data_IF_147036548112
#
_entry.id   IF_147036548112
#
_cell.length_a   1.000
_cell.length_b   1.000
_cell.length_c   1.000
_cell.angle_alpha   90.00
_cell.angle_beta   90.00
_cell.angle_gamma   90.00
#
_symmetry.space_group_name_H-M   'P 1'
#
loop_
_entity.id
_entity.type
_entity.pdbx_description
1 polymer ?
#
# COMPACT_ATOMS: atom_id res chain seq x y z
N UNK A 1 22.83 42.97 -9.37
CA UNK A 1 20.91 43.65 -9.02
C UNK A 1 20.38 42.10 -8.57
N UNK A 2 20.33 41.79 -7.38
CA UNK A 2 19.32 40.99 -6.85
C UNK A 2 17.79 40.86 -7.32
N UNK A 3 17.58 40.35 -7.90
CA UNK A 3 15.92 40.73 -8.19
C UNK A 3 15.40 39.29 -7.50
N UNK A 4 14.64 40.29 -5.96
CA UNK A 4 13.50 39.53 -5.33
C UNK A 4 12.44 39.32 -6.02
N UNK A 5 12.15 38.09 -5.73
CA UNK A 5 11.37 37.50 -6.63
C UNK A 5 10.13 37.18 -5.67
N UNK A 6 9.30 38.67 -6.02
CA UNK A 6 8.10 38.34 -5.11
C UNK A 6 7.39 37.28 -4.67
N UNK A 7 6.79 36.64 -3.46
CA UNK A 7 5.86 35.78 -3.81
C UNK A 7 4.77 35.96 -4.09
N UNK A 8 4.47 35.29 -5.70
CA UNK A 8 2.63 35.18 -5.58
C UNK A 8 2.40 34.69 -4.79
N UNK A 9 1.60 35.41 -3.67
CA UNK A 9 0.44 34.75 -2.75
C UNK A 9 -1.08 34.19 -3.70
N UNK A 10 -0.51 32.91 -3.87
CA UNK A 10 -1.86 32.11 -4.38
C UNK A 10 -3.19 32.77 -4.05
N UNK A 11 -3.84 33.13 -4.66
CA UNK A 11 -5.37 33.56 -4.41
C UNK A 11 -6.01 31.99 -3.97
N UNK A 12 -6.43 32.40 -2.83
CA UNK A 12 -7.17 30.75 -2.07
C UNK A 12 -8.31 31.00 -2.42
N UNK A 13 -8.82 30.39 -3.90
CA UNK A 13 -9.62 29.60 -3.82
C UNK A 13 -10.18 28.35 -3.06
N UNK A 14 -10.94 28.22 -1.97
CA UNK A 14 -11.15 27.45 -1.36
C UNK A 14 -11.32 26.33 -1.69
N UNK A 15 -10.71 25.14 -1.60
CA UNK A 15 -10.51 23.90 -2.37
C UNK A 15 -11.88 23.35 -2.35
N UNK A 16 -12.24 23.13 -3.20
CA UNK A 16 -13.39 22.21 -3.58
C UNK A 16 -13.71 20.71 -2.40
N UNK A 17 -15.19 20.82 -1.69
CA UNK A 17 -15.57 20.14 -0.98
C UNK A 17 -15.25 18.47 -1.61
N UNK A 18 -15.54 18.42 -2.65
CA UNK A 18 -15.38 17.00 -3.64
C UNK A 18 -14.09 16.44 -3.35
N UNK A 19 -12.88 17.37 -3.18
CA UNK A 19 -10.99 17.38 -3.47
C UNK A 19 -10.93 16.70 -1.99
N UNK A 20 -11.57 17.31 -1.05
CA UNK A 20 -11.54 17.37 0.84
C UNK A 20 -12.00 16.00 0.58
N UNK A 21 -13.16 15.73 0.28
CA UNK A 21 -13.58 14.12 0.39
C UNK A 21 -12.53 13.46 0.30
N UNK A 22 -12.31 13.32 -1.33
CA UNK A 22 -11.29 12.79 -2.38
C UNK A 22 -9.88 12.76 -1.24
N UNK A 23 -9.21 13.53 -0.73
CA UNK A 23 -8.16 13.10 0.23
C UNK A 23 -8.34 13.20 1.19
N UNK A 24 -9.28 12.78 2.37
CA UNK A 24 -9.60 12.55 3.31
C UNK A 24 -10.06 10.68 2.99
N UNK A 25 -11.05 10.25 1.77
CA UNK A 25 -10.69 9.07 1.71
C UNK A 25 -9.76 7.96 1.33
N UNK A 26 -9.20 9.16 0.71
CA UNK A 26 -7.49 8.35 0.71
C UNK A 26 -6.68 8.20 2.03
N UNK A 27 -6.52 9.02 2.78
CA UNK A 27 -5.93 9.04 3.74
C UNK A 27 -6.63 7.66 4.97
N UNK A 28 -7.96 8.11 4.96
CA UNK A 28 -8.59 7.06 5.47
C UNK A 28 -8.14 5.16 5.08
N UNK A 29 -8.34 4.99 3.62
CA UNK A 29 -7.66 4.08 3.00
C UNK A 29 -6.05 3.79 3.27
N UNK A 30 -5.44 4.44 3.45
CA UNK A 30 -3.78 4.45 3.98
C UNK A 30 -4.30 3.85 5.11
N UNK A 31 -4.77 4.69 6.16
CA UNK A 31 -4.90 4.25 7.43
C UNK A 31 -5.30 2.45 7.93
N UNK A 32 -6.53 2.76 7.18
CA UNK A 32 -6.95 1.38 7.17
C UNK A 32 -5.93 0.31 6.97
N UNK A 33 -5.21 0.08 5.42
CA UNK A 33 -3.74 -0.55 5.02
C UNK A 33 -3.10 -1.08 6.47
N UNK A 34 -2.19 0.32 6.79
CA UNK A 34 -1.52 0.47 7.81
C UNK A 34 -2.00 -0.41 8.86
N UNK A 35 -3.03 -0.15 9.56
CA UNK A 35 -3.73 -1.71 10.78
C UNK A 35 -4.00 -2.83 10.12
N UNK A 36 -3.97 -3.07 8.94
CA UNK A 36 -4.08 -4.19 8.45
C UNK A 36 -2.34 -5.13 8.34
N UNK A 37 -1.54 -4.07 8.02
CA UNK A 37 -0.14 -4.49 7.82
C UNK A 37 0.13 -4.61 9.55
N UNK A 38 0.20 -3.52 10.31
CA UNK A 38 0.37 -4.26 11.83
C UNK A 38 -0.24 -5.28 12.07
N UNK A 39 -1.38 -5.62 11.95
CA UNK A 39 -2.46 -7.01 12.37
C UNK A 39 -0.98 -8.00 11.70
N UNK A 40 -0.63 -8.07 10.72
CA UNK A 40 -0.04 -9.33 9.59
C UNK A 40 1.62 -8.82 10.36
N UNK A 41 2.12 -8.07 11.01
CA UNK A 41 3.19 -8.19 11.61
C UNK A 41 3.21 -8.79 13.21
N UNK A 42 1.68 -8.59 13.28
CA UNK A 42 1.58 -9.27 15.08
C UNK A 42 1.48 -11.06 14.94
N UNK A 43 0.89 -11.38 13.72
CA UNK A 43 0.64 -12.33 13.70
C UNK A 43 1.75 -13.81 13.12
N UNK A 44 2.72 -12.86 12.49
CA UNK A 44 3.92 -13.13 12.22
C UNK A 44 4.83 -13.17 13.83
N UNK A 45 4.86 -12.62 14.20
CA UNK A 45 5.20 -12.40 15.73
C UNK A 45 4.17 -13.55 16.81
N UNK A 46 3.25 -13.85 16.08
CA UNK A 46 2.39 -14.90 17.14
C UNK A 46 2.87 -16.09 16.72
N UNK A 47 3.29 -16.36 15.23
CA UNK A 47 4.04 -17.66 14.75
C UNK A 47 4.81 -17.73 15.33
N UNK A 48 6.14 -16.98 15.52
CA UNK A 48 7.00 -17.24 15.81
C UNK A 48 7.69 -17.60 17.14
N UNK A 49 7.05 -16.32 18.03
CA UNK A 49 6.36 -17.49 19.47
C UNK A 49 6.20 -18.64 19.95
N UNK A 50 4.98 -18.88 18.95
CA UNK A 50 4.56 -20.93 19.58
C UNK A 50 5.96 -21.24 18.96
N UNK A 51 6.20 -21.17 17.94
CA UNK A 51 7.49 -22.48 17.64
C UNK A 51 8.59 -22.37 18.31
N UNK A 52 8.90 -20.91 19.21
CA UNK A 52 10.09 -21.22 19.93
C UNK A 52 9.33 -21.79 21.30
N UNK A 53 8.19 -21.75 21.80
CA UNK A 53 7.43 -21.81 23.00
C UNK A 53 7.52 -23.79 22.61
N UNK A 54 6.95 -23.98 21.53
CA UNK A 54 6.90 -25.53 21.04
C UNK A 54 8.56 -26.20 21.16
N UNK A 55 9.19 -25.97 20.37
CA UNK A 55 10.78 -26.32 20.47
C UNK A 55 11.39 -26.42 22.14
N UNK A 56 10.70 -25.24 22.71
CA UNK A 56 11.44 -25.26 24.23
C UNK A 56 10.98 -26.42 24.85
N UNK A 57 9.45 -26.44 24.53
CA UNK A 57 8.22 -28.10 25.50
C UNK A 57 8.86 -29.15 24.88
N UNK A 58 9.14 -29.32 23.09
CA UNK A 58 10.37 -30.49 23.06
C UNK A 58 11.33 -30.85 24.04
N UNK A 59 12.51 -29.76 23.23
CA UNK A 59 13.56 -30.05 24.15
C UNK A 59 13.39 -30.32 25.20
N UNK A 60 12.50 -29.54 26.45
CA UNK A 60 13.05 -30.36 27.95
C UNK A 60 12.04 -31.74 27.94
N UNK A 61 11.11 -32.28 27.37
CA UNK A 61 10.32 -33.45 27.28
C UNK A 61 11.29 -34.77 26.79
N UNK A 62 12.25 -34.02 25.99
CA UNK A 62 13.27 -35.04 25.58
C UNK A 62 14.44 -35.13 26.40
N UNK A 63 14.65 -34.12 26.82
CA UNK A 63 16.01 -34.39 27.92
C UNK A 63 15.34 -34.85 28.85
N UNK A 64 14.13 -35.07 29.76
CA UNK A 64 13.08 -35.21 30.50
C UNK A 64 13.03 -37.13 30.25
N UNK A 65 12.59 -37.48 28.94
CA UNK A 65 12.74 -38.77 28.50
C UNK A 65 13.99 -39.93 28.56
N UNK A 66 14.92 -39.11 28.72
CA UNK A 66 16.24 -39.85 28.59
C UNK A 66 16.15 -40.21 29.93
N UNK A 67 16.05 -39.04 30.56
CA UNK A 67 16.64 -39.10 32.64
C UNK A 67 15.40 -40.64 33.44
N UNK A 68 14.09 -40.20 32.61
CA UNK A 68 13.36 -40.79 33.16
C UNK A 68 13.13 -42.31 32.51
N UNK A 69 13.61 -42.65 31.71
CA UNK A 69 13.90 -44.23 30.81
C UNK A 69 14.94 -45.00 31.48
N UNK A 70 16.33 -44.07 31.96
CA UNK A 70 17.21 -44.78 33.15
C UNK A 70 17.03 -44.70 34.65
N UNK A 71 16.25 -44.08 34.57
CA UNK A 71 15.67 -44.32 36.45
C UNK A 71 14.59 -45.45 36.22
N UNK A 72 14.04 -45.68 35.14
CA UNK A 72 13.22 -46.85 35.52
C UNK A 72 13.63 -48.05 35.32
N UNK A 73 14.63 -48.10 34.19
CA UNK A 73 15.17 -49.47 34.25
C UNK A 73 16.18 -49.45 35.97
N UNK A 74 16.74 -48.55 35.97
CA UNK A 74 17.52 -48.43 37.23
C UNK A 74 16.94 -49.39 38.38
N UNK A 75 15.61 -48.67 38.37
CA UNK A 75 14.68 -49.22 39.91
C UNK A 75 13.98 -50.84 39.29
N UNK A 76 14.37 -51.52 38.15
CA UNK A 76 14.04 -52.22 37.83
C UNK A 76 12.40 -52.67 37.69
N UNK A 77 11.96 -51.51 36.75
CA UNK A 77 10.21 -50.98 36.70
C UNK A 77 9.51 -50.91 37.90
N UNK A 78 9.91 -50.87 39.28
CA UNK A 78 9.37 -50.29 40.35
C UNK A 78 8.83 -48.64 40.25
N UNK A 79 7.89 -48.87 40.16
CA UNK A 79 6.83 -47.00 39.83
C UNK A 79 6.99 -46.75 41.49
N UNK A 80 7.80 -45.48 41.44
CA UNK A 80 7.72 -44.81 42.61
C UNK A 80 6.80 -43.64 42.42
N UNK A 81 6.64 -42.96 43.81
CA UNK A 81 6.15 -41.63 42.98
C UNK A 81 6.88 -40.70 42.51
N UNK A 82 7.80 -40.06 42.95
CA UNK A 82 8.45 -39.83 41.59
C UNK A 82 8.48 -39.98 40.63
N UNK A 83 9.02 -41.40 39.65
CA UNK A 83 9.26 -41.21 38.24
C UNK A 83 7.11 -41.74 37.82
N UNK A 84 6.41 -41.96 38.88
CA UNK A 84 4.98 -41.27 38.58
C UNK A 84 4.37 -39.73 37.76
N UNK A 85 5.46 -38.88 38.73
CA UNK A 85 5.37 -38.01 38.92
C UNK A 85 6.01 -36.87 37.65
N UNK A 86 7.14 -37.47 37.17
CA UNK A 86 8.21 -37.25 35.85
C UNK A 86 7.02 -37.53 34.88
N UNK A 87 6.68 -38.56 34.95
CA UNK A 87 5.82 -39.28 33.34
C UNK A 87 4.51 -38.74 33.02
N UNK A 88 3.76 -38.34 34.36
CA UNK A 88 2.56 -37.06 34.34
C UNK A 88 2.99 -35.55 33.94
N UNK A 89 4.35 -35.07 34.06
CA UNK A 89 4.92 -33.90 33.68
C UNK A 89 5.68 -34.16 31.88
N UNK A 90 6.00 -35.04 31.50
CA UNK A 90 6.01 -35.37 30.39
C UNK A 90 4.85 -35.91 29.70
N UNK A 91 4.06 -36.66 29.93
CA UNK A 91 2.74 -36.55 29.19
C UNK A 91 1.62 -35.39 28.83
N UNK A 92 1.87 -33.98 30.25
CA UNK A 92 1.53 -32.95 29.89
C UNK A 92 2.28 -31.78 28.38
N UNK A 93 3.68 -32.31 28.90
CA UNK A 93 4.27 -31.55 27.94
C UNK A 93 4.32 -31.44 26.18
N UNK A 94 4.38 -33.41 26.47
CA UNK A 94 3.77 -33.81 25.03
C UNK A 94 2.24 -33.36 24.55
N UNK A 95 1.52 -33.21 25.52
CA UNK A 95 -0.02 -32.62 25.41
C UNK A 95 0.00 -31.25 24.88
N UNK A 96 0.89 -30.40 25.45
CA UNK A 96 1.28 -29.09 25.35
C UNK A 96 1.93 -29.06 23.66
N UNK A 97 3.05 -29.87 23.71
CA UNK A 97 3.49 -29.24 21.77
C UNK A 97 2.15 -29.58 21.22
N UNK A 98 1.31 -30.65 21.32
CA UNK A 98 0.41 -30.67 20.36
C UNK A 98 -1.04 -29.74 20.10
N UNK A 99 -1.28 -28.74 21.34
CA UNK A 99 -1.63 -28.03 21.64
C UNK A 99 -0.85 -26.42 20.37
N UNK A 100 -0.08 -26.47 20.70
CA UNK A 100 1.07 -25.64 20.18
C UNK A 100 0.69 -25.89 18.56
N UNK A 101 0.80 -27.16 18.40
CA UNK A 101 0.61 -27.44 16.29
C UNK A 101 -0.66 -27.31 16.36
N UNK A 102 -2.02 -27.34 17.06
CA UNK A 102 -3.31 -26.85 16.72
C UNK A 102 -3.24 -24.79 16.59
N UNK A 103 -2.16 -24.38 17.84
CA UNK A 103 -2.21 -23.00 17.73
C UNK A 103 -1.56 -22.71 16.23
N UNK A 104 -0.45 -23.54 15.66
CA UNK A 104 0.17 -22.63 14.68
C UNK A 104 -0.54 -22.99 13.30
N UNK A 105 -1.13 -23.93 13.40
CA UNK A 105 -2.24 -24.47 12.22
C UNK A 105 -3.12 -23.14 11.77
N UNK A 106 -3.30 -22.82 12.96
CA UNK A 106 -4.34 -21.55 13.05
C UNK A 106 -4.25 -20.39 12.58
N UNK A 107 -2.85 -20.07 13.28
CA UNK A 107 -2.24 -19.02 12.75
C UNK A 107 -1.88 -19.28 11.40
N UNK A 108 -1.42 -20.01 10.95
CA UNK A 108 -1.20 -20.02 9.40
C UNK A 108 -1.89 -19.79 8.92
N UNK A 109 -3.38 -20.11 9.04
CA UNK A 109 -4.51 -19.85 8.17
C UNK A 109 -5.19 -18.21 8.21
N UNK A 110 -4.90 -18.03 9.56
CA UNK A 110 -4.73 -16.00 9.91
C UNK A 110 -3.75 -15.53 9.07
N UNK A 111 -2.72 -15.55 9.24
CA UNK A 111 -2.07 -14.69 8.18
C UNK A 111 -1.87 -15.32 6.97
N UNK A 112 -2.18 -16.25 6.11
CA UNK A 112 -2.71 -16.24 4.48
C UNK A 112 -3.97 -15.33 4.54
N UNK A 113 -5.08 -15.07 5.35
CA UNK A 113 -6.24 -14.18 5.33
C UNK A 113 -6.08 -13.01 5.44
N UNK A 114 -4.72 -12.77 6.56
CA UNK A 114 -4.71 -11.23 6.38
C UNK A 114 -3.38 -10.55 5.23
N UNK A 115 -2.98 -11.67 4.90
CA UNK A 115 -1.88 -11.50 3.57
C UNK A 115 -2.81 -11.08 2.37
N UNK A 116 -3.82 -11.73 2.02
CA UNK A 116 -4.68 -11.40 1.09
C UNK A 116 -5.88 -10.23 1.57
N UNK A 117 -5.97 -9.70 2.63
CA UNK A 117 -6.70 -8.75 3.49
C UNK A 117 -5.93 -7.60 2.94
N UNK A 118 -4.38 -7.34 3.29
CA UNK A 118 -3.38 -6.43 2.73
C UNK A 118 -3.45 -5.79 1.37
N UNK A 119 -2.75 -6.97 0.59
CA UNK A 119 -3.27 -6.79 -0.77
C UNK A 119 -4.66 -6.00 -1.58
N UNK A 120 -5.39 -6.28 -0.97
CA UNK A 120 -6.80 -5.48 -1.22
C UNK A 120 -6.86 -4.28 -0.44
N UNK A 121 -6.19 -4.05 0.12
CA UNK A 121 -6.47 -3.13 0.87
C UNK A 121 -5.59 -2.34 0.95
N UNK A 122 -4.30 -2.40 0.22
CA UNK A 122 -2.88 -1.72 -0.80
C UNK A 122 -3.31 -1.05 -1.85
N UNK A 123 -4.42 -2.23 -2.69
CA UNK A 123 -4.96 -1.73 -4.08
C UNK A 123 -5.97 -0.77 -3.93
N UNK A 124 -6.82 -0.79 -2.79
CA UNK A 124 -7.81 0.35 -2.39
C UNK A 124 -6.79 1.26 -2.56
N UNK A 125 -6.10 1.73 -1.49
CA UNK A 125 -5.41 2.49 -1.51
C UNK A 125 -4.42 3.44 -2.62
N UNK A 126 -3.79 2.59 -3.18
CA UNK A 126 -3.55 2.90 -4.48
C UNK A 126 -4.24 3.81 -5.59
N UNK A 127 -5.78 3.31 -5.39
CA UNK A 127 -6.50 3.34 -6.45
C UNK A 127 -6.95 4.86 -5.99
N UNK A 128 -7.40 4.98 -4.81
CA UNK A 128 -7.87 6.09 -3.90
C UNK A 128 -7.06 7.03 -4.06
N UNK A 129 -5.59 6.89 -3.92
CA UNK A 129 -4.68 7.77 -4.21
C UNK A 129 -4.69 8.47 -5.84
N UNK A 130 -4.39 7.43 -6.29
CA UNK A 130 -4.31 8.35 -7.97
C UNK A 130 -5.64 8.95 -7.91
N UNK A 131 -6.61 8.30 -7.74
CA UNK A 131 -8.06 9.34 -8.01
C UNK A 131 -7.74 10.51 -7.46
N UNK A 132 -7.47 10.43 -6.25
CA UNK A 132 -7.47 12.44 -5.54
C UNK A 132 -6.41 12.72 -6.13
N UNK A 133 -5.05 12.34 -6.60
CA UNK A 133 -4.24 12.99 -7.38
C UNK A 133 -4.69 13.45 -8.82
N UNK A 134 -5.39 12.57 -9.41
CA UNK A 134 -5.78 13.19 -10.37
C UNK A 134 -7.26 14.10 -10.39
N UNK A 135 -7.94 13.90 -9.42
CA UNK A 135 -9.01 14.74 -9.20
C UNK A 135 -8.36 16.56 -8.69
N UNK A 136 -7.01 16.22 -8.13
CA UNK A 136 -6.79 17.63 -7.70
C UNK A 136 -5.84 18.32 -8.69
N UNK A 137 -4.72 17.39 -9.42
CA UNK A 137 -4.22 18.08 -10.60
C UNK A 137 -5.36 18.38 -12.04
N UNK A 138 -6.38 17.95 -12.16
CA UNK A 138 -7.29 18.07 -13.08
C UNK A 138 -7.91 19.78 -12.59
N UNK A 139 -8.22 19.77 -11.04
CA UNK A 139 -8.69 21.05 -10.93
C UNK A 139 -8.22 22.31 -10.88
N UNK A 140 -6.77 22.05 -10.56
CA UNK A 140 -5.43 23.29 -10.14
C UNK A 140 -5.46 23.71 -11.85
N UNK A 141 -4.92 22.55 -12.57
CA UNK A 141 -4.62 23.05 -14.12
C UNK A 141 -6.11 24.01 -14.66
N UNK A 142 -7.13 23.34 -14.31
CA UNK A 142 -8.42 24.19 -14.71
C UNK A 142 -8.30 25.38 -13.96
N UNK A 143 -7.76 25.54 -12.65
CA UNK A 143 -8.09 26.90 -11.96
C UNK A 143 -7.00 28.10 -13.08
N UNK A 144 -5.59 27.24 -13.32
CA UNK A 144 -4.51 28.08 -13.59
C UNK A 144 -4.75 28.37 -15.09
N UNK A 145 -5.60 27.60 -15.92
CA UNK A 145 -6.41 28.09 -17.48
C UNK A 145 -7.48 29.15 -17.00
N UNK A 146 -8.20 29.10 -16.27
CA UNK A 146 -8.82 30.18 -16.02
C UNK A 146 -8.65 31.39 -15.26
N UNK A 147 -7.25 31.18 -15.05
CA UNK A 147 -6.47 32.85 -14.31
C UNK A 147 -5.40 33.15 -15.69
N UNK A 148 -5.52 32.80 -16.83
CA UNK A 148 -4.73 33.03 -18.30
C UNK A 148 -4.95 34.73 -17.47
N UNK A 149 -3.57 35.45 -17.93
CA UNK A 149 -3.50 36.96 -17.60
C UNK A 149 -4.39 37.09 -19.28
N UNK A 150 -5.37 38.55 -18.85
CA UNK A 150 -5.71 38.81 -19.83
C UNK A 150 -5.14 39.93 -20.77
N UNK A 151 -3.55 40.16 -20.38
CA UNK A 151 -2.56 40.92 -21.35
C UNK A 151 -2.31 39.92 -21.79
N UNK A 152 -1.65 38.43 -21.83
CA UNK A 152 -1.38 37.36 -22.51
C UNK A 152 -2.51 37.14 -23.46
N UNK A 153 -3.38 36.76 -23.12
CA UNK A 153 -4.58 36.87 -24.66
C UNK A 153 -4.49 38.07 -25.17
N UNK A 154 -4.72 39.18 -25.10
CA UNK A 154 -3.99 40.34 -25.62
C UNK A 154 -2.94 39.84 -26.80
N UNK A 155 -1.64 39.50 -26.20
CA UNK A 155 -0.63 39.83 -26.90
C UNK A 155 -0.93 38.86 -28.14
N UNK A 156 -1.38 36.97 -27.68
CA UNK A 156 -1.88 36.52 -28.49
C UNK A 156 -2.55 36.69 -30.07
N UNK A 157 -3.89 37.53 -29.61
CA UNK A 157 -4.85 37.71 -30.44
C UNK A 157 -3.67 38.77 -31.15
N UNK A 158 -3.94 40.02 -30.95
CA UNK A 158 -2.32 40.58 -31.68
C UNK A 158 -1.10 39.85 -32.76
N UNK A 159 -0.84 38.90 -32.21
CA UNK A 159 0.04 38.23 -33.24
C UNK A 159 -0.51 37.57 -33.78
N UNK A 160 -1.46 37.14 -33.33
CA UNK A 160 -2.30 36.04 -34.43
C UNK A 160 -2.82 37.36 -35.95
N UNK A 161 -3.46 38.13 -35.58
CA UNK A 161 -4.01 39.14 -36.47
C UNK A 161 -2.65 39.92 -37.54
N UNK A 162 -1.59 40.18 -36.77
CA UNK A 162 -0.26 40.50 -37.18
C UNK A 162 0.22 39.75 -38.21
N UNK A 163 0.10 38.19 -37.91
CA UNK A 163 0.56 37.14 -39.13
C UNK A 163 -0.31 37.21 -40.53
N UNK A 164 -1.58 37.25 -39.47
CA UNK A 164 -2.93 37.06 -40.83
C UNK A 164 -2.96 38.04 -42.07
N UNK A 165 -2.86 39.19 -41.91
CA UNK A 165 -2.54 40.77 -42.32
C UNK A 165 -1.09 40.27 -42.93
N UNK A 166 -0.10 40.36 -42.57
CA UNK A 166 1.45 40.12 -43.05
C UNK A 166 1.86 38.89 -43.82
N UNK A 167 1.00 37.52 -43.34
CA UNK A 167 1.38 36.78 -44.42
C UNK A 167 0.85 36.56 -45.84
N UNK A 168 0.28 37.55 -46.38
CA UNK A 168 -0.14 38.01 -47.84
C UNK A 168 0.76 36.73 -49.02
N UNK A 169 2.15 36.88 -48.39
CA UNK A 169 2.93 36.42 -49.87
C UNK A 169 2.80 35.00 -50.21
N UNK A 170 2.24 34.30 -49.16
CA UNK A 170 2.52 32.81 -49.83
C UNK A 170 0.80 32.03 -49.18
N UNK A 171 0.20 32.55 -49.62
CA UNK A 171 -1.74 31.57 -49.00
C UNK A 171 -1.68 30.58 -50.08
N UNK A 172 -0.89 30.10 -50.74
CA UNK A 172 -0.70 28.77 -51.72
C UNK A 172 0.70 28.25 -51.97
N UNK A 173 1.47 28.16 -50.70
CA UNK A 173 2.58 27.62 -51.12
C UNK A 173 2.66 26.01 -50.46
N UNK A 174 3.81 25.27 -51.02
CA UNK A 174 4.17 24.53 -50.19
C UNK A 174 4.69 24.31 -48.76
N UNK A 175 5.39 25.50 -48.33
CA UNK A 175 5.94 25.84 -47.39
C UNK A 175 5.02 27.41 -46.09
N UNK A 176 3.59 27.07 -46.38
CA UNK A 176 3.02 27.95 -46.21
C UNK A 176 2.35 27.08 -44.52
N UNK A 177 2.38 28.16 -43.51
CA UNK A 177 1.87 27.81 -42.37
C UNK A 177 0.90 28.57 -41.19
N UNK A 178 -0.01 28.19 -41.31
CA UNK A 178 -1.36 28.98 -40.74
C UNK A 178 -1.02 29.83 -39.63
N UNK A 179 -1.04 30.86 -39.64
CA UNK A 179 -0.97 31.69 -38.20
C UNK A 179 -1.06 31.32 -37.27
N UNK A 180 -2.19 30.77 -36.92
CA UNK A 180 -2.98 29.51 -35.65
C UNK A 180 -1.60 28.82 -35.32
N UNK A 181 -1.09 28.28 -36.15
CA UNK A 181 -0.24 26.97 -35.89
C UNK A 181 0.68 27.29 -35.22
N UNK A 182 1.50 28.36 -35.90
CA UNK A 182 2.80 29.31 -35.75
C UNK A 182 2.62 29.76 -34.54
N UNK A 183 1.54 30.32 -34.31
CA UNK A 183 1.15 30.78 -32.80
C UNK A 183 1.15 29.83 -31.49
N UNK A 184 0.45 28.58 -31.52
CA UNK A 184 0.61 28.10 -31.24
C UNK A 184 1.76 26.93 -30.87
N UNK A 185 2.18 26.90 -31.48
CA UNK A 185 3.67 26.33 -31.66
C UNK A 185 4.67 26.44 -30.68
N UNK A 186 4.63 28.08 -30.73
CA UNK A 186 5.34 29.10 -30.24
C UNK A 186 4.89 28.87 -28.91
N UNK A 187 3.52 29.20 -28.20
CA UNK A 187 3.50 29.08 -26.76
C UNK A 187 3.24 27.76 -26.22
N UNK A 188 3.23 26.95 -27.09
CA UNK A 188 3.54 25.12 -26.57
C UNK A 188 4.98 25.28 -26.20
N UNK A 189 5.75 25.46 -26.91
CA UNK A 189 7.14 25.41 -26.67
C UNK A 189 8.00 26.32 -25.64
N UNK A 190 7.29 27.44 -25.51
CA UNK A 190 7.83 28.11 -23.97
C UNK A 190 6.93 27.56 -22.58
N UNK A 191 6.09 27.34 -22.92
CA UNK A 191 5.25 26.69 -21.97
C UNK A 191 5.54 24.76 -21.33
N UNK A 192 6.53 24.72 -22.44
CA UNK A 192 6.82 23.01 -21.74
C UNK A 192 8.21 23.39 -21.69
N UNK A 193 9.06 24.26 -21.89
CA UNK A 193 10.39 24.04 -20.97
C UNK A 193 9.97 25.21 -19.98
N UNK A 194 9.20 25.57 -19.44
CA UNK A 194 8.80 26.03 -18.04
C UNK A 194 8.05 24.97 -17.72
N UNK A 195 7.32 24.26 -18.43
CA UNK A 195 6.90 23.29 -16.91
C UNK A 195 8.06 21.90 -16.67
N UNK A 196 9.09 21.93 -17.78
CA UNK A 196 9.88 20.93 -17.27
C UNK A 196 11.14 21.51 -16.64
N UNK A 197 11.31 22.65 -16.43
CA UNK A 197 12.27 23.14 -15.56
C UNK A 197 11.52 23.44 -14.23
N UNK A 198 10.01 23.40 -13.98
CA UNK A 198 9.30 23.56 -12.89
C UNK A 198 9.41 22.34 -11.48
N UNK A 199 9.89 22.63 -10.40
CA UNK A 199 10.11 22.23 -9.23
C UNK A 199 9.02 22.22 -8.52
N UNK A 200 8.08 21.73 -7.62
CA UNK A 200 7.27 21.82 -6.99
C UNK A 200 8.43 22.10 -5.57
N UNK A 201 7.38 23.56 -4.45
CA UNK A 201 7.90 23.35 -3.26
C UNK A 201 6.82 23.23 -2.40
N UNK A 202 7.15 21.64 -1.52
CA UNK A 202 6.22 21.07 -1.41
C UNK A 202 6.27 22.30 0.33
N UNK A 203 6.83 22.89 0.79
CA UNK A 203 6.22 23.59 1.73
C UNK A 203 5.37 24.70 1.61
N UNK A 204 4.71 25.13 0.12
CA UNK A 204 4.09 25.77 -0.25
C UNK A 204 2.52 25.15 -0.60
N UNK A 205 2.39 23.70 -0.54
CA UNK A 205 2.05 23.09 -1.13
C UNK A 205 1.59 21.99 -0.36
N UNK A 206 0.25 22.61 0.70
CA UNK A 206 -0.35 21.74 1.40
C UNK A 206 -1.16 20.53 1.46
N UNK A 207 -1.91 20.71 0.22
CA UNK A 207 -2.48 19.72 -0.41
C UNK A 207 -1.71 18.42 -1.19
N UNK A 208 -1.37 19.00 -1.98
CA UNK A 208 -0.07 17.82 -2.14
C UNK A 208 1.28 17.53 -1.26
N UNK A 209 1.45 18.09 -0.20
CA UNK A 209 1.88 17.66 0.86
C UNK A 209 1.34 16.30 1.60
N UNK A 210 -0.06 16.40 1.95
CA UNK A 210 -0.80 15.04 2.48
C UNK A 210 -1.07 13.88 1.57
N UNK A 211 -1.18 14.65 0.45
CA UNK A 211 -1.68 13.29 -1.04
C UNK A 211 -0.37 12.86 -1.11
N UNK A 212 1.01 13.20 -1.91
CA UNK A 212 2.21 13.18 -2.14
C UNK A 212 2.22 12.93 -3.51
N UNK A 213 3.21 12.88 -4.23
CA UNK A 213 3.40 13.30 -5.51
C UNK A 213 3.51 11.62 -6.39
N UNK A 214 3.95 10.86 -5.34
CA UNK A 214 4.05 9.61 -5.82
C UNK A 214 3.23 8.73 -5.72
N UNK A 215 3.21 7.40 -6.10
CA UNK A 215 2.85 6.56 -5.43
C UNK A 215 2.79 6.31 -3.68
N UNK A 216 2.14 5.77 -3.38
CA UNK A 216 2.27 5.70 -1.43
C UNK A 216 3.27 4.29 -1.77
N UNK A 217 4.69 4.09 -0.66
CA UNK A 217 4.83 2.90 -0.19
C UNK A 217 3.90 1.89 0.48
N UNK A 218 3.37 1.18 0.61
CA UNK A 218 2.77 0.15 1.71
C UNK A 218 3.50 -1.19 1.63
N UNK A 219 3.44 -1.62 3.10
CA UNK A 219 4.02 -2.73 3.18
C UNK A 219 3.23 -3.89 3.13
N UNK A 220 3.53 -5.07 2.86
CA UNK A 220 2.77 -6.28 2.45
C UNK A 220 1.98 -6.62 1.52
N UNK A 221 1.56 -5.21 0.79
CA UNK A 221 0.84 -4.94 -0.17
C UNK A 221 0.45 -5.44 -1.90
N UNK A 222 1.69 -6.61 -1.71
CA UNK A 222 1.18 -7.74 -2.87
C UNK A 222 1.81 -8.78 -2.31
N UNK A 223 0.65 -10.08 -2.58
CA UNK A 223 0.29 -11.28 -2.35
C UNK A 223 -0.08 -11.84 -3.67
N UNK A 224 1.32 -12.73 -4.24
CA UNK A 224 0.83 -13.34 -5.34
C UNK A 224 -0.23 -14.62 -5.45
N UNK A 225 -1.00 -14.98 -4.33
CA UNK A 225 -2.02 -15.77 -4.54
C UNK A 225 -3.05 -15.41 -4.87
N UNK A 226 -3.31 -14.46 -4.73
CA UNK A 226 -4.79 -12.78 -4.78
C UNK A 226 -4.20 -11.70 -5.78
N UNK A 227 -3.39 -11.97 -7.01
CA UNK A 227 -2.67 -11.23 -8.19
C UNK A 227 -4.06 -11.04 -8.80
N UNK A 228 -4.56 -11.77 -9.48
CA UNK A 228 -5.46 -11.86 -10.38
C UNK A 228 -7.22 -12.39 -9.88
N UNK A 229 -8.05 -12.21 -10.41
CA UNK A 229 -9.67 -12.05 -9.96
C UNK A 229 -9.81 -14.04 -10.00
N UNK A 230 -8.81 -15.11 -10.83
CA UNK A 230 -8.97 -16.50 -10.80
C UNK A 230 -8.12 -17.21 -10.03
N UNK A 231 -7.03 -16.33 -9.56
CA UNK A 231 -5.96 -16.99 -8.36
C UNK A 231 -6.89 -16.73 -7.16
N UNK A 232 -7.62 -14.96 -6.94
CA UNK A 232 -8.30 -15.06 -5.33
C UNK A 232 -9.08 -16.24 -5.44
N UNK A 233 -9.98 -16.50 -6.76
CA UNK A 233 -10.86 -17.52 -6.05
C UNK A 233 -10.80 -19.18 -6.07
N UNK A 234 -9.32 -19.35 -6.43
CA UNK A 234 -8.67 -20.27 -6.02
C UNK A 234 -8.37 -20.15 -5.03
N UNK A 235 -7.59 -19.63 -4.69
CA UNK A 235 -7.07 -19.25 -2.82
C UNK A 235 -7.90 -19.05 -1.88
N UNK A 236 -9.29 -18.39 -1.85
CA UNK A 236 -10.69 -18.67 -1.18
C UNK A 236 -10.77 -19.63 -1.10
N UNK A 237 -11.01 -20.29 -2.02
CA UNK A 237 -11.53 -22.01 -2.28
C UNK A 237 -10.43 -22.53 -0.81
N UNK A 238 -9.37 -22.50 -1.73
CA UNK A 238 -8.18 -23.58 -0.76
C UNK A 238 -8.42 -23.09 0.52
N UNK A 239 -8.09 -22.03 0.83
CA UNK A 239 -8.13 -21.66 2.42
C UNK A 239 -9.31 -21.89 3.31
N UNK A 240 -10.66 -22.11 2.60
CA UNK A 240 -11.77 -22.18 3.23
C UNK A 240 -11.94 -23.77 3.38
N UNK A 241 -11.30 -24.68 2.35
CA UNK A 241 -10.82 -26.29 2.55
C UNK A 241 -9.84 -26.36 3.87
N UNK A 242 -9.01 -25.84 3.67
CA UNK A 242 -7.98 -25.85 5.10
C UNK A 242 -8.87 -25.20 6.20
N UNK A 243 -9.88 -24.39 6.35
CA UNK A 243 -10.60 -24.14 7.59
C UNK A 243 -11.29 -25.14 8.18
N UNK A 244 -11.89 -25.97 6.94
CA UNK A 244 -13.18 -26.84 6.91
C UNK A 244 -12.27 -28.34 7.63
N UNK A 245 -10.74 -28.31 6.99
CA UNK A 245 -9.82 -29.51 7.66
C UNK A 245 -9.62 -29.56 9.46
N UNK A 246 -9.10 -28.19 9.21
CA UNK A 246 -8.66 -27.96 10.89
C UNK A 246 -9.94 -27.40 11.92
N UNK A 247 -11.16 -27.62 11.52
CA UNK A 247 -12.33 -27.49 12.45
C UNK A 247 -12.69 -29.30 12.44
N UNK A 248 -13.14 -29.84 11.92
CA UNK A 248 -12.99 -31.23 11.84
C UNK A 248 -11.70 -31.90 12.23
N UNK A 249 -10.31 -31.49 12.40
CA UNK A 249 -9.40 -32.45 13.41
C UNK A 249 -10.00 -31.86 14.72
N UNK A 250 -10.17 -30.62 15.14
CA UNK A 250 -10.46 -30.07 16.38
C UNK A 250 -11.81 -30.61 17.07
N UNK A 251 -12.78 -31.32 16.19
CA UNK A 251 -14.06 -32.39 16.79
C UNK A 251 -13.54 -34.00 17.26
N UNK A 252 -12.26 -33.87 16.59
CA UNK A 252 -11.72 -35.30 16.88
C UNK A 252 -11.03 -35.88 17.78
N UNK A 253 -10.33 -34.50 18.63
CA UNK A 253 -9.72 -34.44 19.74
C UNK A 253 -10.43 -34.52 20.80
#
# INVERSE_FOLDING_TARGET
MSQITTPDTKPANALPETLKRATSYYLRMREEHTANAGELDNIDTAINRAKEQKANTEAENQLSDTDWRARFLAARGEMTAELKNQQLQRLAQRELAQEYDGLLAQLEIEQLRQKAKCSASAKDCCDAHASALRNYAEWEFNQALNSISTNLIRAIKLKLHMLDITTSEYKQGHAYQKPEKVVMDLITNNLREKADNYRFNMSNEAVLSSLGLNAPSLPHSYFEPVASPAQRMKFFRELKEKEDALKTRSQKV
#
